data_IF_233892123226
#
_entry.id   IF_233892123226
#
_cell.length_a   1.000
_cell.length_b   1.000
_cell.length_c   1.000
_cell.angle_alpha   90.00
_cell.angle_beta   90.00
_cell.angle_gamma   90.00
#
_symmetry.space_group_name_H-M   'P 1'
#
loop_
_entity.id
_entity.type
_entity.pdbx_description
1 polymer ?
#
# COMPACT_ATOMS: atom_id res chain seq x y z
N UNK A 1 2.72 -16.92 0.27
CA UNK A 1 3.54 -15.39 0.43
C UNK A 1 2.90 -14.58 -0.19
N UNK A 2 3.27 -13.28 1.06
CA UNK A 2 2.44 -11.93 0.82
C UNK A 2 3.43 -11.25 -0.55
N UNK A 3 3.07 -10.70 -1.02
CA UNK A 3 3.18 -9.66 -2.09
C UNK A 3 3.26 -8.10 -1.50
N UNK A 4 4.69 -7.56 -1.10
CA UNK A 4 4.83 -5.98 -0.71
C UNK A 4 4.84 -5.19 -2.29
N UNK A 5 3.62 -4.42 -2.78
CA UNK A 5 3.77 -4.02 -3.56
C UNK A 5 4.42 -2.71 -3.38
N UNK A 6 5.39 -1.57 -4.18
CA UNK A 6 5.83 -0.31 -3.63
C UNK A 6 5.87 0.14 -5.28
N UNK A 7 5.70 1.52 -5.01
CA UNK A 7 6.38 2.52 -6.70
C UNK A 7 7.95 2.55 -6.43
N UNK A 8 8.18 2.28 -7.52
CA UNK A 8 9.63 2.08 -7.93
C UNK A 8 10.60 3.39 -8.22
N UNK A 9 9.81 4.38 -8.11
CA UNK A 9 10.54 5.68 -7.98
C UNK A 9 10.72 6.06 -6.91
N UNK A 10 10.03 5.48 -5.64
CA UNK A 10 10.44 5.77 -4.44
C UNK A 10 11.37 4.87 -3.34
N UNK A 11 12.59 5.29 -3.62
CA UNK A 11 13.72 4.60 -2.94
C UNK A 11 13.43 3.99 -0.90
N UNK A 12 12.71 5.35 -0.42
CA UNK A 12 11.66 5.05 0.66
C UNK A 12 11.24 4.14 1.14
N UNK A 13 10.24 3.80 -0.26
CA UNK A 13 9.59 2.68 0.11
C UNK A 13 9.81 1.40 -0.21
N UNK A 14 11.34 1.46 -1.00
CA UNK A 14 12.17 0.14 -1.32
C UNK A 14 12.86 -0.48 -0.13
N UNK A 15 13.27 0.41 0.61
CA UNK A 15 14.31 0.28 2.26
C UNK A 15 13.44 -0.05 2.88
N UNK A 16 12.12 0.36 3.65
CA UNK A 16 11.00 -0.08 4.45
C UNK A 16 10.67 -1.70 4.04
N UNK A 17 10.35 -1.75 2.42
CA UNK A 17 9.80 -3.41 2.16
C UNK A 17 10.79 -4.43 2.39
N UNK A 18 12.17 -3.65 2.30
CA UNK A 18 13.41 -4.92 2.36
C UNK A 18 13.23 -5.59 4.17
N UNK A 19 12.86 -4.16 4.98
CA UNK A 19 12.96 -4.36 6.07
C UNK A 19 11.64 -5.39 6.31
N UNK A 20 10.65 -4.66 6.15
CA UNK A 20 9.23 -5.45 6.14
C UNK A 20 9.77 -7.23 6.11
N UNK A 21 10.46 -7.02 4.73
CA UNK A 21 10.52 -9.04 4.48
C UNK A 21 11.48 -9.37 5.16
N UNK A 22 12.46 -8.76 5.86
CA UNK A 22 13.23 -9.45 6.93
C UNK A 22 12.41 -10.02 7.75
N UNK A 23 11.64 -9.04 8.46
CA UNK A 23 10.67 -9.26 9.84
C UNK A 23 10.06 -10.15 9.68
N UNK A 24 9.41 -10.24 8.69
CA UNK A 24 7.84 -11.49 7.91
C UNK A 24 9.58 -12.27 7.75
N UNK A 25 10.53 -12.67 7.61
CA UNK A 25 10.81 -13.90 7.07
C UNK A 25 11.43 -13.99 9.05
N UNK A 26 11.58 -13.21 9.76
CA UNK A 26 12.11 -13.70 11.08
C UNK A 26 10.59 -14.80 12.07
N UNK A 27 9.90 -14.08 11.61
CA UNK A 27 8.18 -14.71 11.60
C UNK A 27 7.56 -15.94 11.37
N UNK A 28 8.21 -16.69 9.95
CA UNK A 28 8.12 -17.30 9.31
C UNK A 28 7.12 -17.11 8.38
N UNK A 29 7.03 -16.03 7.67
CA UNK A 29 6.21 -15.18 6.69
C UNK A 29 6.84 -15.21 5.99
N UNK A 30 6.72 -15.55 4.30
CA UNK A 30 7.53 -15.55 3.16
C UNK A 30 6.87 -14.01 2.56
N UNK A 31 7.63 -13.04 2.32
CA UNK A 31 7.24 -11.86 1.60
C UNK A 31 7.72 -11.86 0.50
N UNK A 32 7.65 -11.56 -1.29
CA UNK A 32 7.98 -10.91 -2.14
C UNK A 32 7.88 -9.75 -2.23
N UNK A 33 8.90 -8.88 -2.79
CA UNK A 33 8.89 -7.57 -2.90
C UNK A 33 9.02 -7.47 -4.90
N UNK A 34 7.68 -6.42 -4.55
CA UNK A 34 7.35 -6.02 -5.90
C UNK A 34 7.36 -4.47 -6.08
N UNK A 35 8.28 -4.10 -7.32
CA UNK A 35 8.39 -2.60 -8.08
C UNK A 35 7.76 -2.49 -8.82
N UNK A 36 6.87 -1.62 -9.22
CA UNK A 36 5.63 -1.14 -10.22
C UNK A 36 6.06 0.09 -10.27
N UNK A 37 5.60 0.40 -11.81
CA UNK A 37 5.79 1.63 -12.42
C UNK A 37 4.87 2.59 -11.79
N UNK A 38 4.67 4.13 -11.27
CA UNK A 38 3.68 4.91 -9.94
C UNK A 38 2.53 4.84 -10.79
N UNK A 39 2.17 4.80 -11.76
CA UNK A 39 0.61 5.20 -12.72
C UNK A 39 0.23 3.63 -12.42
N UNK A 40 1.08 2.15 -13.28
CA UNK A 40 0.46 0.91 -12.77
C UNK A 40 0.25 0.35 -11.30
N UNK A 41 1.17 1.18 -10.55
CA UNK A 41 1.17 1.05 -8.56
C UNK A 41 -0.44 1.66 -8.78
N UNK A 42 -0.47 2.79 -9.16
CA UNK A 42 -1.73 3.79 -8.22
C UNK A 42 -3.35 3.03 -8.91
N UNK A 43 -3.23 2.53 -10.20
CA UNK A 43 -4.15 1.92 -11.00
C UNK A 43 -4.14 0.21 -10.29
N UNK A 44 -3.18 -0.38 -9.29
CA UNK A 44 -3.09 -1.97 -8.84
C UNK A 44 -3.78 -1.24 -7.06
N UNK A 45 -3.88 -0.26 -6.64
CA UNK A 45 -4.32 0.25 -5.69
C UNK A 45 -5.78 0.48 -5.30
N UNK A 46 -6.39 1.04 -6.40
CA UNK A 46 -7.28 1.62 -6.84
C UNK A 46 -8.70 0.25 -6.85
N UNK A 47 -7.61 -0.52 -7.66
CA UNK A 47 -8.43 -2.09 -7.73
C UNK A 47 -8.48 -3.20 -7.05
N UNK A 48 -7.98 -2.81 -5.99
CA UNK A 48 -7.57 -3.66 -4.97
C UNK A 48 -6.81 -4.61 -4.80
N UNK A 49 -6.29 -4.65 -6.24
CA UNK A 49 -5.07 -5.62 -6.94
C UNK A 49 -3.30 -5.58 -5.63
N UNK A 50 -3.56 -5.66 -4.52
CA UNK A 50 -1.94 -6.35 -3.49
C UNK A 50 -2.73 -6.70 -2.33
N UNK A 51 -1.51 -7.32 -1.80
CA UNK A 51 -1.54 -7.85 -0.73
C UNK A 51 -1.61 -6.78 0.06
N UNK A 52 -0.42 -6.40 0.28
CA UNK A 52 0.29 -5.29 1.13
C UNK A 52 1.21 -4.43 0.02
N UNK A 53 0.41 -2.85 0.51
CA UNK A 53 0.93 -2.02 -0.18
C UNK A 53 1.15 -0.68 0.41
N UNK A 54 2.07 0.50 0.12
CA UNK A 54 2.20 1.64 0.88
C UNK A 54 1.40 2.81 0.33
N UNK A 55 0.89 3.31 1.42
CA UNK A 55 -0.25 4.40 1.08
C UNK A 55 0.25 5.78 2.15
N UNK A 56 0.04 7.01 1.99
CA UNK A 56 0.31 8.03 3.06
C UNK A 56 -0.96 8.90 2.78
N UNK A 57 -1.51 9.53 4.57
CA UNK A 57 -2.84 10.11 4.62
C UNK A 57 -2.25 11.47 4.02
N UNK A 58 -2.90 12.44 3.96
CA UNK A 58 -2.85 13.56 3.11
C UNK A 58 -2.41 14.71 4.07
N UNK A 59 -2.21 14.73 5.50
CA UNK A 59 -1.91 15.30 6.33
C UNK A 59 -3.05 16.71 6.49
N UNK A 60 -2.91 17.58 7.31
CA UNK A 60 -3.46 18.67 7.61
C UNK A 60 -3.67 19.90 6.18
N UNK A 61 -5.04 20.11 6.15
CA UNK A 61 -6.31 19.69 6.98
C UNK A 61 -6.88 19.22 6.90
N UNK A 62 -6.53 17.89 6.18
CA UNK A 62 -7.46 16.81 5.86
C UNK A 62 -7.53 15.93 6.84
N UNK A 63 -6.74 16.31 7.59
CA UNK A 63 -6.92 15.00 9.09
C UNK A 63 -7.58 15.45 9.95
N UNK A 64 -8.21 14.46 10.87
CA UNK A 64 -8.36 13.03 10.09
C UNK A 64 -9.88 12.71 9.89
N UNK A 65 -10.56 13.93 9.34
CA UNK A 65 -12.16 13.62 8.79
C UNK A 65 -12.09 13.27 7.52
N UNK A 66 -11.79 13.93 6.89
CA UNK A 66 -11.33 14.05 5.22
C UNK A 66 -10.72 12.75 4.87
N UNK A 67 -10.32 11.88 5.56
CA UNK A 67 -9.32 10.60 5.29
C UNK A 67 -10.20 9.76 5.90
N UNK A 68 -10.96 9.63 6.84
CA UNK A 68 -12.34 8.57 7.26
C UNK A 68 -13.63 8.88 6.03
N UNK A 69 -13.27 9.73 5.87
CA UNK A 69 -14.14 10.19 4.59
C UNK A 69 -14.19 9.69 2.94
N UNK A 70 -12.86 9.39 3.17
CA UNK A 70 -12.53 8.90 1.52
C UNK A 70 -12.58 7.24 1.73
N UNK A 71 -12.47 6.70 2.95
CA UNK A 71 -12.83 5.84 2.70
C UNK A 71 -14.35 4.91 2.71
N UNK A 72 -15.31 5.56 2.41
CA UNK A 72 -16.63 5.27 1.90
C UNK A 72 -16.82 5.45 0.71
N UNK A 73 -15.31 6.18 -0.16
CA UNK A 73 -15.83 6.57 -1.55
C UNK A 73 -15.03 5.54 -2.45
N UNK A 74 -15.79 4.56 -3.46
CA UNK A 74 -15.38 3.90 -4.46
C UNK A 74 -14.06 4.01 -5.00
N UNK A 75 -13.34 5.07 -5.09
CA UNK A 75 -12.83 5.86 -5.78
C UNK A 75 -11.54 6.12 -5.44
N UNK A 76 -11.87 6.13 -4.31
CA UNK A 76 -9.95 5.60 -3.26
C UNK A 76 -9.42 4.93 -2.59
N UNK A 77 -8.40 4.64 -2.79
CA UNK A 77 -7.43 3.34 -2.30
C UNK A 77 -8.07 2.63 -1.09
N UNK A 78 -8.42 3.41 -0.18
CA UNK A 78 -8.66 3.13 1.27
C UNK A 78 -10.26 2.30 1.24
N UNK A 79 -11.22 2.43 0.70
CA UNK A 79 -12.17 1.80 -0.27
C UNK A 79 -11.79 0.60 -0.70
N UNK A 80 -11.18 0.52 -1.87
CA UNK A 80 -10.42 -0.46 -2.50
C UNK A 80 -9.66 -1.41 -1.83
N UNK A 81 -8.85 -0.79 -0.39
CA UNK A 81 -8.43 -2.06 0.67
C UNK A 81 -9.01 -2.39 1.53
N UNK A 82 -10.69 -1.83 1.79
CA UNK A 82 -11.36 -2.44 3.36
C UNK A 82 -12.43 -3.31 2.31
N UNK A 83 -12.73 -3.20 0.69
CA UNK A 83 -13.59 -3.93 0.40
C UNK A 83 -13.17 -5.20 0.04
N UNK A 84 -11.82 -5.65 -0.07
CA UNK A 84 -11.17 -6.87 -0.24
C UNK A 84 -10.88 -7.70 1.32
N UNK A 85 -11.65 -7.27 2.54
CA UNK A 85 -11.76 -7.91 3.68
C UNK A 85 -13.14 -8.44 3.94
#
# INVERSE_FOLDING_TARGET
GVEILFSGDNPAHKMIAEILQSEFKAIGIKARLSASEPTIYRNALLKGAFDIAFSETWGAPYEPLSILYSMLIPSHIDFAAQAGL
#
